data_IF_037151018154
#
_entry.id   IF_037151018154
#
_cell.length_a   1.000
_cell.length_b   1.000
_cell.length_c   1.000
_cell.angle_alpha   90.00
_cell.angle_beta   90.00
_cell.angle_gamma   90.00
#
_symmetry.space_group_name_H-M   'P 1'
#
loop_
_entity.id
_entity.type
_entity.pdbx_description
1 polymer ?
#
# COMPACT_ATOMS: atom_id res chain seq x y z
N UNK A 1 -30.73 -23.85 50.82
CA UNK A 1 -32.14 -23.56 50.63
C UNK A 1 -32.71 -23.00 49.17
N UNK A 2 -33.29 -23.91 48.50
CA UNK A 2 -34.00 -23.84 47.64
C UNK A 2 -35.51 -22.38 47.44
N UNK A 3 -35.42 -21.37 46.81
CA UNK A 3 -36.43 -20.65 46.82
C UNK A 3 -37.13 -21.00 45.21
N UNK A 4 -38.32 -21.32 45.29
CA UNK A 4 -38.98 -21.50 44.17
C UNK A 4 -39.55 -20.64 43.27
N UNK A 5 -39.75 -20.87 41.55
CA UNK A 5 -40.70 -19.81 40.79
C UNK A 5 -41.78 -19.25 40.89
N UNK A 6 -42.07 -18.00 40.80
CA UNK A 6 -43.65 -17.93 40.68
C UNK A 6 -43.96 -18.12 39.33
N UNK A 7 -45.98 -18.22 39.67
CA UNK A 7 -46.54 -18.54 38.51
C UNK A 7 -47.15 -17.67 37.74
N UNK A 8 -47.84 -18.10 37.07
CA UNK A 8 -49.08 -18.26 35.81
C UNK A 8 -49.44 -16.70 35.11
N UNK A 9 -49.72 -17.21 34.12
CA UNK A 9 -49.76 -16.37 32.82
C UNK A 9 -51.28 -15.96 33.28
N UNK A 10 -52.54 -15.09 32.39
CA UNK A 10 -53.38 -15.50 31.08
C UNK A 10 -53.17 -15.17 29.91
N UNK A 11 -53.50 -15.85 29.09
CA UNK A 11 -53.83 -15.33 27.58
C UNK A 11 -55.48 -15.10 27.77
N UNK A 12 -55.27 -13.78 26.45
CA UNK A 12 -56.93 -13.82 26.32
C UNK A 12 -57.10 -14.35 24.73
N UNK A 13 -57.61 -15.46 24.79
CA UNK A 13 -58.24 -15.88 23.55
C UNK A 13 -59.44 -14.87 22.98
N UNK A 14 -59.66 -14.56 21.66
CA UNK A 14 -60.74 -14.29 20.98
C UNK A 14 -60.41 -13.39 19.62
N UNK A 15 -60.39 -14.16 18.77
CA UNK A 15 -61.27 -14.04 17.45
C UNK A 15 -62.19 -13.43 17.47
N UNK A 16 -63.12 -12.96 16.51
CA UNK A 16 -63.91 -13.75 15.41
C UNK A 16 -63.97 -12.57 14.40
N UNK A 17 -64.72 -12.59 12.94
CA UNK A 17 -64.36 -13.10 11.61
C UNK A 17 -65.20 -11.34 10.52
N UNK A 18 -64.52 -11.64 9.98
CA UNK A 18 -65.52 -11.33 8.45
C UNK A 18 -64.84 -9.86 7.78
N UNK A 19 -64.30 -10.51 6.43
CA UNK A 19 -64.62 -9.50 5.60
C UNK A 19 -63.56 -8.94 4.67
N UNK A 20 -63.50 -9.80 3.27
CA UNK A 20 -63.32 -9.02 1.92
C UNK A 20 -62.02 -9.10 1.47
N UNK A 21 -62.13 -9.24 0.24
CA UNK A 21 -60.72 -9.30 -0.55
C UNK A 21 -60.75 -7.96 -1.29
N UNK A 22 -59.96 -7.17 -0.99
CA UNK A 22 -59.71 -6.17 -1.58
C UNK A 22 -58.10 -6.42 -1.86
N UNK A 23 -57.46 -6.37 -3.49
CA UNK A 23 -56.50 -6.24 -4.32
C UNK A 23 -56.29 -5.09 -4.35
N UNK A 24 -55.12 -4.29 -3.23
CA UNK A 24 -53.99 -3.33 -3.43
C UNK A 24 -53.11 -3.97 -3.80
N UNK A 25 -52.56 -3.96 -4.82
CA UNK A 25 -51.20 -3.58 -5.39
C UNK A 25 -49.77 -2.84 -5.04
N UNK A 26 -49.73 -3.44 -3.60
CA UNK A 26 -48.31 -2.64 -3.45
C UNK A 26 -47.26 -2.92 -4.10
N UNK A 27 -46.86 -2.31 -4.81
CA UNK A 27 -45.80 -2.05 -5.41
C UNK A 27 -44.28 -2.16 -4.04
N UNK A 28 -43.81 -3.01 -4.12
CA UNK A 28 -42.62 -2.82 -3.35
C UNK A 28 -41.43 -1.62 -3.74
N UNK A 29 -41.10 -1.18 -3.61
CA UNK A 29 -40.04 -0.13 -3.74
C UNK A 29 -38.74 -1.24 -4.26
N UNK A 30 -38.78 -1.49 -5.47
CA UNK A 30 -37.07 -2.39 -5.06
C UNK A 30 -36.15 -1.45 -4.68
N UNK A 31 -35.49 -1.40 -4.13
CA UNK A 31 -34.30 -0.58 -3.54
C UNK A 31 -33.12 -1.33 -4.56
N UNK A 32 -33.33 0.14 -5.62
CA UNK A 32 -32.29 -0.18 -6.41
C UNK A 32 -30.65 -0.51 -5.96
N UNK A 33 -30.49 -1.16 -5.33
CA UNK A 33 -28.78 -0.98 -5.50
C UNK A 33 -27.97 -0.62 -6.49
N UNK A 34 -28.43 1.04 -5.96
CA UNK A 34 -27.03 2.11 -7.38
C UNK A 34 -25.99 1.14 -7.16
N UNK A 35 -25.68 0.25 -8.22
CA UNK A 35 -24.30 0.31 -8.81
C UNK A 35 -23.41 1.49 -8.55
N UNK A 36 -22.73 2.10 -8.18
CA UNK A 36 -21.48 3.37 -7.70
C UNK A 36 -20.83 2.50 -9.07
N UNK A 37 -21.31 3.23 -10.45
CA UNK A 37 -20.10 3.23 -11.50
C UNK A 37 -18.87 3.50 -11.04
N UNK A 38 -18.03 3.11 -10.86
CA UNK A 38 -16.99 4.11 -10.77
C UNK A 38 -16.60 5.31 -11.33
N UNK A 39 -16.62 6.06 -10.63
CA UNK A 39 -16.39 7.32 -11.55
C UNK A 39 -15.29 7.73 -12.85
N UNK A 40 -15.02 7.64 -13.76
CA UNK A 40 -14.16 7.86 -14.40
C UNK A 40 -13.24 8.90 -13.40
N UNK A 41 -11.63 8.10 -13.52
CA UNK A 41 -10.86 9.13 -12.76
C UNK A 41 -10.50 10.35 -13.71
N UNK A 42 -10.66 11.52 -13.18
CA UNK A 42 -10.36 12.78 -14.07
C UNK A 42 -9.09 12.90 -14.44
N UNK A 43 -8.58 13.08 -15.56
CA UNK A 43 -7.25 13.15 -15.85
C UNK A 43 -6.23 14.15 -15.25
N UNK A 44 -5.61 13.61 -14.48
CA UNK A 44 -4.57 14.42 -13.28
C UNK A 44 -4.16 13.99 -11.85
N UNK A 45 -5.38 12.99 -11.27
CA UNK A 45 -5.57 12.31 -10.44
C UNK A 45 -4.47 10.78 -10.40
N UNK A 46 -4.11 11.04 -8.90
CA UNK A 46 -2.76 9.74 -8.97
C UNK A 46 -3.67 8.53 -8.81
N UNK A 47 -3.01 7.50 -9.96
CA UNK A 47 -3.90 6.30 -9.85
C UNK A 47 -2.72 4.97 -9.53
N UNK A 48 -2.51 4.85 -8.47
CA UNK A 48 -1.98 3.91 -8.02
C UNK A 48 -2.28 2.67 -8.32
N UNK A 49 -1.40 2.00 -9.27
CA UNK A 49 -1.65 -0.06 -10.07
C UNK A 49 -1.30 -0.32 -8.94
N UNK A 50 -0.25 -0.46 -7.76
CA UNK A 50 0.56 -1.56 -7.08
C UNK A 50 0.25 -0.91 -5.69
N UNK A 51 0.91 -1.55 -4.37
CA UNK A 51 0.93 -1.45 -3.29
C UNK A 51 1.85 -0.64 -3.07
N UNK A 52 2.98 -0.80 -3.76
CA UNK A 52 4.16 0.15 -3.11
C UNK A 52 4.08 2.14 -3.94
N UNK A 53 3.22 2.39 -4.97
CA UNK A 53 2.71 3.19 -5.47
C UNK A 53 1.87 3.95 -4.59
N UNK A 54 0.76 3.20 -3.73
CA UNK A 54 0.09 3.69 -2.82
C UNK A 54 0.95 3.86 -1.66
N UNK A 55 1.86 3.24 -1.63
CA UNK A 55 3.10 4.14 -0.34
C UNK A 55 3.77 5.38 -0.74
N UNK A 56 3.99 5.02 -1.85
CA UNK A 56 4.71 5.96 -1.99
C UNK A 56 4.12 7.38 -2.27
N UNK A 57 2.49 7.56 -2.73
CA UNK A 57 1.82 8.81 -2.60
C UNK A 57 1.61 9.28 -1.23
N UNK A 58 1.63 8.77 -0.07
CA UNK A 58 1.38 8.67 1.14
C UNK A 58 3.47 9.40 1.31
N UNK A 59 4.41 9.06 1.24
CA UNK A 59 5.59 9.55 1.37
C UNK A 59 5.42 11.30 0.45
N UNK A 60 4.94 11.04 -1.11
CA UNK A 60 4.91 12.47 -1.53
C UNK A 60 3.69 13.55 -1.04
N UNK A 61 2.70 12.85 -0.09
CA UNK A 61 1.84 13.79 0.61
C UNK A 61 2.10 14.03 1.86
N UNK A 62 3.63 13.96 2.49
CA UNK A 62 3.96 14.09 3.78
C UNK A 62 3.12 13.37 4.57
N UNK A 63 2.55 12.47 4.59
CA UNK A 63 2.03 11.59 5.79
C UNK A 63 2.79 10.57 6.09
N UNK A 64 4.21 10.79 6.43
CA UNK A 64 4.96 10.30 6.94
C UNK A 64 4.96 8.95 8.21
N UNK A 65 3.70 9.58 8.68
CA UNK A 65 3.03 8.33 9.89
C UNK A 65 2.55 7.25 8.96
N UNK A 66 1.55 7.59 8.55
CA UNK A 66 0.98 6.70 7.78
C UNK A 66 1.71 5.70 6.91
N UNK A 67 2.84 6.46 6.02
CA UNK A 67 4.04 5.74 5.38
C UNK A 67 4.51 4.67 5.97
N UNK A 68 5.10 5.06 7.30
CA UNK A 68 5.95 4.57 7.83
C UNK A 68 5.45 3.11 8.26
N UNK A 69 4.36 3.35 8.74
CA UNK A 69 3.02 1.63 9.14
C UNK A 69 2.82 1.12 7.85
N UNK A 70 2.96 1.76 6.99
CA UNK A 70 2.26 0.95 5.49
C UNK A 70 3.38 0.21 5.05
N UNK A 71 4.81 1.12 5.13
CA UNK A 71 6.20 0.06 5.52
C UNK A 71 6.38 -0.64 5.89
N UNK A 72 6.57 -0.35 7.30
CA UNK A 72 7.02 -2.05 7.92
C UNK A 72 5.96 -2.45 8.85
N UNK A 73 4.52 -1.88 8.77
CA UNK A 73 4.01 -2.86 9.80
C UNK A 73 2.60 -3.26 9.22
N UNK A 74 2.67 -3.31 7.77
CA UNK A 74 1.82 -3.76 7.23
C UNK A 74 1.73 -4.98 5.58
N UNK A 75 1.58 -6.20 5.85
CA UNK A 75 1.63 -7.14 5.30
C UNK A 75 0.58 -7.07 3.95
N UNK A 76 1.07 -7.30 2.65
CA UNK A 76 0.12 -7.55 1.51
C UNK A 76 -0.48 -8.35 1.17
N UNK A 77 -1.48 -8.66 1.43
CA UNK A 77 -2.50 -9.92 0.84
C UNK A 77 -3.05 -10.00 -0.44
N UNK A 78 -3.56 -8.70 -0.80
CA UNK A 78 -4.20 -8.62 -2.18
C UNK A 78 -4.10 -7.56 -2.54
N UNK A 79 -3.84 -7.07 -3.62
CA UNK A 79 -4.17 -5.47 -4.36
C UNK A 79 -4.89 -5.37 -5.29
N UNK A 80 -6.03 -4.84 -5.89
CA UNK A 80 -6.59 -4.36 -6.86
C UNK A 80 -7.28 -3.00 -6.84
N UNK A 81 -7.06 -2.30 -8.17
CA UNK A 81 -7.35 -0.87 -8.38
C UNK A 81 -8.55 -0.53 -7.32
N UNK A 82 -8.97 0.23 -6.73
CA UNK A 82 -9.73 0.63 -6.06
C UNK A 82 -10.27 -0.53 -4.68
N UNK A 83 -9.25 -1.61 -4.36
CA UNK A 83 -9.25 -2.39 -3.19
C UNK A 83 -7.78 -3.08 -2.45
N UNK A 84 -7.91 -3.03 -1.38
CA UNK A 84 -6.31 -3.72 -0.88
C UNK A 84 -6.94 -4.31 0.46
N UNK A 85 -6.63 -5.93 0.26
CA UNK A 85 -6.58 -6.49 1.64
C UNK A 85 -4.88 -6.56 2.19
N UNK A 86 -5.18 -6.22 3.25
CA UNK A 86 -3.84 -6.23 4.23
C UNK A 86 -3.91 -6.81 5.69
N UNK A 87 -2.82 -7.30 6.02
CA UNK A 87 -2.73 -7.73 7.21
C UNK A 87 -1.82 -6.88 8.25
N UNK A 88 -2.46 -6.05 9.29
CA UNK A 88 -1.55 -5.35 9.99
C UNK A 88 -0.77 -6.25 10.85
N UNK A 89 0.30 -5.63 11.32
CA UNK A 89 1.48 -6.32 12.57
C UNK A 89 0.74 -5.64 14.25
N UNK A 90 1.15 -6.36 15.22
CA UNK A 90 0.53 -5.95 16.49
C UNK A 90 0.75 -4.38 16.76
N UNK A 91 1.93 -3.93 15.77
CA UNK A 91 2.37 -2.55 15.59
C UNK A 91 1.39 -1.63 15.42
N UNK A 92 0.65 -1.70 14.24
CA UNK A 92 0.18 -1.21 13.62
C UNK A 92 -1.52 -0.58 14.29
N UNK A 93 -1.09 1.29 14.15
CA UNK A 93 -2.18 1.64 14.67
C UNK A 93 -4.02 1.08 14.13
N UNK A 94 -4.66 0.87 15.05
CA UNK A 94 -6.23 0.28 14.97
C UNK A 94 -7.33 0.79 14.10
N UNK A 95 -6.42 2.25 14.02
CA UNK A 95 -7.49 3.59 12.93
C UNK A 95 -6.36 3.07 11.65
N UNK A 96 -5.48 2.26 11.26
CA UNK A 96 -4.74 2.17 10.11
C UNK A 96 -5.76 2.25 9.08
N UNK A 97 -6.36 1.27 8.74
CA UNK A 97 -7.71 1.00 7.70
C UNK A 97 -8.24 1.87 7.47
N UNK A 98 -8.31 2.66 8.33
CA UNK A 98 -9.83 3.53 8.31
C UNK A 98 -9.06 4.87 7.62
N UNK A 99 -8.06 5.31 8.10
CA UNK A 99 -7.30 6.66 7.72
C UNK A 99 -6.64 5.82 5.94
N UNK A 100 -5.96 4.94 5.81
CA UNK A 100 -5.74 4.89 4.50
C UNK A 100 -6.78 5.24 3.40
N UNK A 101 -8.07 4.37 3.83
CA UNK A 101 -9.02 4.50 2.97
C UNK A 101 -9.53 6.02 2.83
N UNK A 102 -9.59 6.57 3.58
CA UNK A 102 -10.01 8.25 3.78
C UNK A 102 -8.89 8.74 2.99
N UNK A 103 -7.81 9.20 3.01
CA UNK A 103 -6.64 9.38 2.04
C UNK A 103 -6.81 8.82 0.68
N UNK A 104 -6.71 7.48 0.61
CA UNK A 104 -7.01 7.44 -0.43
C UNK A 104 -7.95 7.83 -1.35
N UNK A 105 -9.45 8.01 -0.76
CA UNK A 105 -10.45 8.43 -1.29
C UNK A 105 -10.35 9.61 -1.96
N UNK A 106 -9.63 10.23 -0.74
CA UNK A 106 -9.59 12.34 -0.63
C UNK A 106 -8.46 12.51 -2.17
N UNK A 107 -7.85 11.62 -2.31
CA UNK A 107 -6.17 11.55 -3.21
C UNK A 107 -7.13 11.42 -4.55
N UNK A 108 -7.38 10.21 -4.87
CA UNK A 108 -7.63 9.66 -6.08
C UNK A 108 -9.30 9.82 -6.91
N UNK A 109 -9.95 10.24 -5.84
CA UNK A 109 -11.24 10.43 -5.81
C UNK A 109 -12.03 9.27 -6.60
N UNK A 110 -11.20 8.17 -5.82
CA UNK A 110 -12.29 6.87 -5.87
C UNK A 110 -12.40 6.59 -4.62
N UNK A 111 -13.40 5.71 -4.66
CA UNK A 111 -13.55 5.01 -3.51
C UNK A 111 -12.43 3.47 -3.20
N UNK A 112 -11.50 3.67 -2.21
CA UNK A 112 -11.49 2.66 -1.62
C UNK A 112 -11.55 1.72 -0.62
N UNK A 113 -11.39 0.67 -0.64
CA UNK A 113 -12.02 -0.35 0.08
C UNK A 113 -10.85 -1.00 0.99
N UNK A 114 -10.37 -0.90 2.12
CA UNK A 114 -9.05 -1.45 2.47
C UNK A 114 -9.31 -2.33 3.62
N UNK A 115 -9.09 -3.73 3.61
CA UNK A 115 -10.19 -4.13 4.59
C UNK A 115 -8.78 -5.17 5.27
N UNK A 116 -8.71 -5.75 6.62
CA UNK A 116 -8.14 -6.64 7.50
C UNK A 116 -8.21 -8.01 6.70
N UNK A 117 -7.19 -8.71 6.74
CA UNK A 117 -7.35 -10.26 6.44
C UNK A 117 -6.67 -10.78 7.47
N UNK A 118 -7.38 -12.41 7.37
CA UNK A 118 -6.41 -13.21 8.46
C UNK A 118 -5.39 -13.87 7.76
N UNK A 119 -5.00 -13.93 6.39
CA UNK A 119 -4.07 -14.97 5.77
C UNK A 119 -2.31 -14.12 5.79
N UNK A 120 -2.25 -14.87 5.37
CA UNK A 120 -0.58 -14.68 5.40
C UNK A 120 -0.28 -13.74 3.88
N UNK A 121 0.66 -12.72 4.66
CA UNK A 121 0.78 -11.58 3.17
C UNK A 121 2.38 -11.71 2.75
N UNK A 122 2.38 -10.68 1.76
CA UNK A 122 3.93 -10.69 1.47
C UNK A 122 4.34 -10.48 2.74
N UNK A 123 5.87 -10.04 2.32
CA UNK A 123 6.55 -9.69 3.88
C UNK A 123 6.41 -7.97 3.53
N UNK A 124 6.73 -7.41 4.79
CA UNK A 124 6.54 -6.12 4.21
C UNK A 124 7.70 -5.27 3.65
N UNK A 125 6.94 -4.31 2.95
CA UNK A 125 7.64 -2.90 1.54
C UNK A 125 9.43 -2.82 2.70
N UNK A 126 9.57 -2.43 4.31
CA UNK A 126 10.34 -2.62 5.05
C UNK A 126 11.46 -3.61 4.78
N UNK A 127 10.77 -4.89 4.97
CA UNK A 127 11.67 -6.09 5.14
C UNK A 127 12.07 -6.85 3.91
N UNK A 128 11.46 -6.18 2.61
CA UNK A 128 12.06 -6.53 1.22
C UNK A 128 12.65 -5.77 0.94
N UNK A 129 12.94 -4.58 0.78
CA UNK A 129 13.92 -3.39 1.09
C UNK A 129 15.29 -3.67 2.13
N UNK A 130 15.36 -4.24 2.64
CA UNK A 130 16.13 -4.94 3.86
C UNK A 130 17.20 -5.90 3.24
N UNK A 131 15.94 -6.76 2.64
CA UNK A 131 16.27 -8.29 2.41
C UNK A 131 17.29 -7.69 1.20
N UNK A 132 16.74 -7.07 0.22
CA UNK A 132 17.08 -6.36 -0.92
C UNK A 132 18.94 -5.50 -1.15
N UNK A 133 18.87 -5.15 0.32
CA UNK A 133 20.09 -4.13 0.42
C UNK A 133 21.08 -5.12 1.18
N UNK A 134 20.61 -5.98 1.55
CA UNK A 134 21.53 -7.15 2.29
C UNK A 134 22.17 -7.66 0.68
N UNK A 135 21.01 -8.36 -0.17
CA UNK A 135 21.64 -8.55 -0.63
C UNK A 135 22.68 -8.16 -1.49
N UNK A 136 22.56 -6.90 -1.95
CA UNK A 136 23.45 -6.02 -2.53
C UNK A 136 24.56 -5.70 -1.99
N UNK A 137 24.87 -5.90 -0.45
CA UNK A 137 25.78 -5.96 -0.11
C UNK A 137 26.57 -6.97 -0.33
N UNK A 138 26.24 -8.43 0.41
CA UNK A 138 26.52 -9.71 -0.11
C UNK A 138 27.35 -9.77 -1.37
N UNK A 139 26.64 -9.46 -2.08
CA UNK A 139 27.13 -9.62 -4.00
C UNK A 139 28.27 -8.28 -4.14
N UNK A 140 28.33 -7.40 -3.35
CA UNK A 140 29.58 -6.57 -3.73
C UNK A 140 30.73 -7.19 -2.75
N UNK A 141 30.38 -7.74 -1.78
CA UNK A 141 31.45 -8.53 -0.54
C UNK A 141 32.01 -9.45 -1.39
N UNK A 142 31.46 -10.22 -2.45
CA UNK A 142 31.77 -11.16 -3.51
C UNK A 142 32.90 -10.50 -4.46
N UNK A 143 32.91 -9.35 -4.76
CA UNK A 143 33.66 -8.66 -5.47
C UNK A 143 35.05 -8.80 -5.35
N UNK A 144 36.00 -9.01 -6.35
CA UNK A 144 37.47 -9.14 -5.84
C UNK A 144 38.07 -8.21 -5.45
N UNK A 145 37.54 -6.46 -6.06
CA UNK A 145 38.21 -5.38 -5.73
C UNK A 145 37.78 -5.14 -4.36
N UNK A 146 36.69 -5.54 -3.61
CA UNK A 146 36.18 -4.89 -2.75
C UNK A 146 36.77 -5.88 -1.29
N UNK A 147 36.95 -7.75 -1.68
CA UNK A 147 37.77 -8.13 -1.11
C UNK A 147 39.28 -7.57 -1.00
N UNK A 148 39.72 -7.55 -1.77
CA UNK A 148 41.02 -6.86 -2.06
C UNK A 148 41.36 -5.53 -0.74
N UNK A 149 40.23 -4.43 -0.90
CA UNK A 149 40.16 -3.56 -0.25
C UNK A 149 40.07 -4.05 1.20
N UNK A 150 39.35 -4.75 1.42
CA UNK A 150 38.80 -5.43 3.05
C UNK A 150 40.09 -6.15 3.82
N UNK A 151 41.22 -6.88 2.86
CA UNK A 151 42.74 -7.47 2.93
C UNK A 151 42.62 -6.20 3.74
N UNK A 152 43.53 -5.03 2.61
CA UNK A 152 44.28 -3.91 3.19
C UNK A 152 43.87 -3.19 3.96
N UNK A 153 42.65 -3.02 4.34
CA UNK A 153 41.97 -2.01 5.32
C UNK A 153 40.99 -3.61 6.51
N UNK A 154 42.13 -3.82 7.23
CA UNK A 154 40.91 -4.53 8.72
C UNK A 154 39.69 -3.99 9.52
N UNK A 155 39.28 -3.96 8.86
CA UNK A 155 37.87 -3.96 9.82
C UNK A 155 37.20 -2.90 8.64
N UNK A 156 37.28 -2.55 7.32
CA UNK A 156 36.28 -1.90 6.69
C UNK A 156 35.15 -3.05 6.25
N UNK A 157 33.81 -2.52 6.49
CA UNK A 157 32.57 -3.10 5.88
C UNK A 157 32.09 -2.09 4.85
N UNK A 158 31.20 -3.38 4.28
CA UNK A 158 30.26 -2.27 2.72
C UNK A 158 29.20 -1.80 4.09
N UNK A 159 28.30 -0.59 3.84
CA UNK A 159 27.27 -0.63 4.65
C UNK A 159 26.55 0.06 4.13
N UNK A 160 26.30 0.31 2.45
CA UNK A 160 25.67 0.29 1.45
C UNK A 160 26.02 0.56 0.02
N UNK A 161 25.26 0.19 -0.50
CA UNK A 161 25.31 -0.12 -2.01
C UNK A 161 24.12 0.48 -2.91
N UNK A 162 24.92 1.59 -3.55
CA UNK A 162 24.08 2.04 -4.29
C UNK A 162 24.18 2.40 -5.94
N UNK A 163 23.51 1.48 -6.77
CA UNK A 163 24.01 1.32 -7.79
C UNK A 163 23.83 2.80 -8.99
N UNK A 164 25.11 3.41 -9.28
CA UNK A 164 25.16 4.31 -9.88
C UNK A 164 25.21 3.85 -11.37
N UNK A 165 24.08 3.98 -12.32
CA UNK A 165 24.26 4.45 -13.59
C UNK A 165 25.46 5.13 -13.90
N UNK A 166 26.17 4.66 -15.15
CA UNK A 166 27.33 5.07 -15.38
C UNK A 166 26.94 6.52 -16.12
N UNK A 167 27.51 7.83 -15.74
CA UNK A 167 27.64 8.37 -15.84
C UNK A 167 27.98 8.42 -17.70
N UNK A 168 27.21 8.79 -18.50
CA UNK A 168 27.65 8.63 -20.08
C UNK A 168 28.18 10.46 -19.42
N UNK A 169 30.04 9.73 -19.98
CA UNK A 169 30.93 10.41 -20.08
C UNK A 169 30.74 10.87 -21.32
N UNK A 170 30.35 12.34 -21.03
CA UNK A 170 30.17 13.27 -22.82
C UNK A 170 31.61 12.61 -23.36
N UNK A 171 31.59 12.24 -24.76
CA UNK A 171 32.54 11.93 -25.43
C UNK A 171 33.51 13.58 -25.64
N UNK A 172 34.37 13.18 -24.92
CA UNK A 172 35.59 14.49 -24.98
C UNK A 172 36.31 14.43 -26.35
N UNK A 173 35.48 15.49 -27.25
CA UNK A 173 35.33 15.29 -29.15
C UNK A 173 37.19 15.61 -28.29
N UNK A 174 38.14 15.53 -29.95
CA UNK A 174 39.02 15.27 -30.03
C UNK A 174 39.70 16.27 -29.57
N UNK A 175 40.63 16.09 -28.73
CA UNK A 175 42.04 18.07 -28.91
C UNK A 175 42.19 18.50 -29.94
N UNK A 176 41.30 19.51 -29.94
CA UNK A 176 42.58 20.32 -31.06
C UNK A 176 43.54 20.30 -30.79
N UNK A 177 44.47 19.72 -31.41
CA UNK A 177 46.09 20.39 -31.01
C UNK A 177 45.75 21.08 -32.17
N UNK A 178 45.63 22.71 -31.49
CA UNK A 178 46.13 23.91 -31.85
C UNK A 178 47.53 23.82 -32.00
N UNK A 179 48.78 23.49 -32.96
CA UNK A 179 49.88 23.58 -33.58
C UNK A 179 49.60 25.32 -33.80
N UNK A 180 50.09 25.75 -32.56
CA UNK A 180 50.96 27.49 -32.69
C UNK A 180 52.30 26.85 -33.54
N UNK A 181 52.63 26.94 -34.88
CA UNK A 181 53.94 26.96 -35.37
C UNK A 181 54.06 29.03 -35.42
N UNK A 182 54.55 29.22 -34.42
CA UNK A 182 55.73 30.52 -33.94
C UNK A 182 56.23 30.29 -35.19
N UNK A 183 56.52 31.23 -36.15
CA UNK A 183 57.03 31.31 -37.89
C UNK A 183 57.47 32.76 -37.53
N UNK A 184 58.93 33.04 -36.69
CA UNK A 184 60.07 34.44 -36.99
C UNK A 184 60.68 34.33 -38.04
N UNK A 185 60.37 35.61 -38.49
CA UNK A 185 60.99 36.31 -39.16
C UNK A 185 60.59 38.19 -39.69
#
# INVERSE_FOLDING_TARGET
>A
SSAPPPPGLPLPDSAPPGGGPTASAGTSPAVAIAESVPADPEPGTPQPGNFESVVDLFRERREMILYSHLQNSVHLVRFEPGRIEVRPTADAPRDLVNRVSAFLGEWTGRRWLVTVSGETGEETLGDQARAEDQRLIDEAESDDLVRAVKDAFPGAAVTKVTNREPAEIPDAGPLDDDDNSDDED
#
